data_IF_962089645085
#
_entry.id   IF_962089645085
#
_cell.length_a   1.000
_cell.length_b   1.000
_cell.length_c   1.000
_cell.angle_alpha   90.00
_cell.angle_beta   90.00
_cell.angle_gamma   90.00
#
_symmetry.space_group_name_H-M   'P 1'
#
loop_
_entity.id
_entity.type
_entity.pdbx_description
1 polymer ?
#
# COMPACT_ATOMS: atom_id res chain seq x y z
N UNK A 1 -10.88 9.35 -21.03
CA UNK A 1 -10.99 10.20 -20.82
C UNK A 1 -11.61 10.32 -19.17
N UNK A 2 -11.34 10.39 -18.05
CA UNK A 2 -11.69 10.40 -16.37
C UNK A 2 -13.43 10.37 -16.34
N UNK A 3 -13.93 11.04 -17.39
CA UNK A 3 -15.18 10.84 -16.99
C UNK A 3 -16.14 9.08 -17.05
N UNK A 4 -15.20 8.57 -18.24
CA UNK A 4 -15.58 7.00 -18.40
C UNK A 4 -14.27 6.20 -17.84
N UNK A 5 -13.81 6.58 -17.05
CA UNK A 5 -12.85 6.01 -16.11
C UNK A 5 -12.98 4.87 -15.56
N UNK A 6 -12.43 3.94 -15.16
CA UNK A 6 -12.92 2.86 -13.66
C UNK A 6 -12.70 3.35 -12.35
N UNK A 7 -11.45 4.64 -12.59
CA UNK A 7 -11.65 5.53 -10.98
C UNK A 7 -12.96 6.12 -10.55
N UNK A 8 -13.12 6.91 -11.74
CA UNK A 8 -14.39 7.50 -11.63
C UNK A 8 -15.71 6.83 -10.75
N UNK A 9 -15.27 5.28 -11.90
CA UNK A 9 -16.44 4.36 -11.39
C UNK A 9 -16.67 3.85 -9.95
N UNK A 10 -15.42 3.76 -8.99
CA UNK A 10 -14.91 2.30 -8.51
C UNK A 10 -14.36 3.33 -7.63
N UNK A 11 -13.47 4.30 -7.70
CA UNK A 11 -12.64 4.88 -6.48
C UNK A 11 -12.25 6.14 -6.43
N UNK A 12 -13.68 6.77 -6.65
CA UNK A 12 -14.25 7.84 -6.37
C UNK A 12 -15.31 8.38 -5.19
N UNK A 13 -14.84 9.01 -3.87
CA UNK A 13 -15.99 8.21 -2.67
C UNK A 13 -16.58 10.03 -2.82
N UNK A 14 -17.89 10.11 -2.23
CA UNK A 14 -18.87 10.93 -1.86
C UNK A 14 -17.74 11.83 -0.52
N UNK A 15 -17.54 11.19 0.41
CA UNK A 15 -16.65 11.74 1.68
C UNK A 15 -15.82 10.92 2.22
N UNK A 16 -15.34 11.16 3.37
CA UNK A 16 -14.42 10.58 4.15
C UNK A 16 -14.73 10.04 5.09
N UNK A 17 -16.13 10.02 5.35
CA UNK A 17 -16.65 8.63 6.57
C UNK A 17 -17.00 7.93 4.97
N UNK A 18 -17.28 7.74 3.74
CA UNK A 18 -17.32 6.60 3.25
C UNK A 18 -16.13 5.43 3.50
N UNK A 19 -14.88 6.60 3.12
CA UNK A 19 -13.65 5.64 3.26
C UNK A 19 -12.76 5.23 4.43
N UNK A 20 -13.91 6.23 5.80
CA UNK A 20 -13.74 5.05 7.17
C UNK A 20 -14.07 4.14 6.93
N UNK A 21 -15.74 4.04 6.47
CA UNK A 21 -16.72 2.84 6.42
C UNK A 21 -15.91 1.71 6.03
N UNK A 22 -15.24 1.71 4.78
CA UNK A 22 -14.78 0.70 3.83
C UNK A 22 -13.45 0.67 5.19
N UNK A 23 -12.45 1.00 5.51
CA UNK A 23 -11.41 0.38 6.11
C UNK A 23 -11.91 -0.19 7.79
N UNK A 24 -12.73 0.31 8.24
CA UNK A 24 -13.48 -0.15 9.54
C UNK A 24 -14.22 -1.95 8.86
N UNK A 25 -14.70 -1.86 8.16
CA UNK A 25 -15.09 -3.34 7.00
C UNK A 25 -14.07 -4.50 6.67
N UNK A 26 -12.67 -4.04 6.15
CA UNK A 26 -11.74 -4.20 5.92
C UNK A 26 -11.36 -4.87 7.08
N UNK A 27 -10.85 -3.99 8.59
CA UNK A 27 -10.48 -4.03 9.39
C UNK A 27 -11.04 -5.45 10.29
N UNK A 28 -12.75 -4.99 10.58
CA UNK A 28 -13.55 -5.87 11.10
C UNK A 28 -13.65 -7.45 9.96
N UNK A 29 -13.33 -7.49 8.88
CA UNK A 29 -13.42 -8.86 8.39
C UNK A 29 -11.98 -9.22 8.46
N UNK A 30 -10.79 -9.08 8.85
CA UNK A 30 -9.89 -9.30 9.04
C UNK A 30 -9.82 -9.86 10.47
N UNK A 31 -10.06 -9.00 11.43
CA UNK A 31 -10.38 -10.17 12.50
C UNK A 31 -11.60 -11.31 12.86
N UNK A 32 -12.53 -11.20 12.23
CA UNK A 32 -13.43 -12.26 11.91
C UNK A 32 -12.79 -13.54 11.47
N UNK A 33 -12.07 -12.99 10.17
CA UNK A 33 -11.84 -14.53 9.74
C UNK A 33 -10.17 -15.04 10.25
N UNK A 34 -9.64 -14.30 11.77
CA UNK A 34 -8.08 -14.45 12.32
C UNK A 34 -8.81 -15.41 13.61
N UNK A 35 -10.00 -14.56 14.16
CA UNK A 35 -10.93 -15.35 15.43
C UNK A 35 -11.34 -16.44 14.93
N UNK A 36 -11.95 -16.73 13.81
CA UNK A 36 -12.50 -17.57 13.05
C UNK A 36 -11.56 -19.47 12.81
N UNK A 37 -10.10 -18.76 12.42
CA UNK A 37 -9.16 -19.65 12.40
C UNK A 37 -8.47 -20.19 13.74
N UNK A 38 -9.05 -19.78 14.92
CA UNK A 38 -8.50 -20.12 16.31
C UNK A 38 -7.31 -19.63 16.58
N UNK A 39 -6.78 -18.36 15.57
CA UNK A 39 -5.20 -18.36 16.08
C UNK A 39 -4.90 -17.25 17.15
N UNK A 40 -6.34 -16.21 17.34
CA UNK A 40 -6.35 -14.82 17.98
C UNK A 40 -7.88 -15.27 18.90
N UNK A 41 -7.84 -14.35 19.70
CA UNK A 41 -8.82 -14.41 20.71
C UNK A 41 -10.11 -13.33 20.12
N UNK A 42 -11.07 -13.22 20.14
CA UNK A 42 -12.00 -11.78 19.76
C UNK A 42 -11.51 -9.98 20.33
N UNK A 43 -10.87 -10.25 21.18
CA UNK A 43 -10.35 -9.00 21.89
C UNK A 43 -8.80 -9.01 22.36
N UNK A 44 -8.27 -9.80 21.23
CA UNK A 44 -6.64 -10.09 21.83
C UNK A 44 -5.74 -8.50 21.08
N UNK A 45 -5.46 -8.33 22.46
CA UNK A 45 -4.74 -6.80 22.04
C UNK A 45 -3.60 -6.36 20.89
N UNK A 46 -3.69 -7.72 20.12
CA UNK A 46 -2.56 -8.14 18.88
C UNK A 46 -3.64 -7.17 17.67
N UNK A 47 -4.44 -6.81 17.71
CA UNK A 47 -6.07 -6.52 16.98
C UNK A 47 -5.52 -5.02 16.65
N UNK A 48 -5.28 -4.20 15.53
CA UNK A 48 -5.22 -2.85 15.74
C UNK A 48 -6.94 -2.48 15.40
N UNK A 49 -6.62 -1.53 15.81
CA UNK A 49 -7.76 -0.46 15.40
C UNK A 49 -7.66 0.38 14.09
N UNK A 50 -9.19 0.31 13.24
CA UNK A 50 -8.82 1.08 11.99
C UNK A 50 -7.74 2.35 11.88
N UNK A 51 -7.80 3.30 12.84
CA UNK A 51 -7.16 4.43 12.75
C UNK A 51 -5.77 4.25 13.33
N UNK A 52 -5.37 3.17 14.38
CA UNK A 52 -4.40 2.97 13.65
C UNK A 52 -3.26 2.24 13.13
N UNK A 53 -4.29 1.05 12.60
CA UNK A 53 -4.20 0.96 10.62
C UNK A 53 -3.92 2.14 9.66
N UNK A 54 -4.92 3.18 9.77
CA UNK A 54 -4.62 4.43 8.85
C UNK A 54 -3.13 5.00 9.34
N UNK A 55 -2.33 5.11 10.89
CA UNK A 55 -1.72 5.77 10.94
C UNK A 55 -0.58 4.96 10.02
N UNK A 56 -0.32 3.72 10.08
CA UNK A 56 0.84 3.00 9.80
C UNK A 56 0.65 2.75 8.23
N UNK A 57 -0.64 3.18 7.53
CA UNK A 57 -0.65 3.47 6.16
C UNK A 57 -0.07 4.71 6.04
N UNK A 58 -0.35 5.65 6.58
CA UNK A 58 0.05 7.26 6.41
C UNK A 58 1.78 7.13 5.98
N UNK A 59 2.20 6.50 7.32
CA UNK A 59 3.64 6.58 7.16
C UNK A 59 4.41 5.11 6.86
N UNK A 60 3.53 4.54 6.20
CA UNK A 60 4.28 3.50 4.78
C UNK A 60 4.33 4.32 3.14
N UNK A 61 2.99 5.37 3.34
CA UNK A 61 2.63 6.33 2.02
C UNK A 61 4.16 7.32 1.95
N UNK A 62 4.89 7.48 3.19
CA UNK A 62 5.36 8.49 3.18
C UNK A 62 7.04 7.92 2.96
N UNK A 63 7.04 6.88 3.64
CA UNK A 63 8.33 5.62 2.96
C UNK A 63 8.58 5.72 1.65
N UNK A 64 7.33 5.35 0.81
CA UNK A 64 7.16 4.83 -0.69
C UNK A 64 7.39 6.28 -1.19
N UNK A 65 7.03 7.14 -1.12
CA UNK A 65 7.83 8.74 -1.58
C UNK A 65 9.40 8.59 -1.34
N UNK A 66 9.48 8.33 -0.32
CA UNK A 66 11.07 8.50 0.13
C UNK A 66 11.71 7.83 -0.93
N UNK A 67 11.45 6.71 -0.79
CA UNK A 67 12.15 5.24 -2.06
C UNK A 67 11.71 5.82 -3.16
N UNK A 68 10.80 6.51 -3.85
CA UNK A 68 10.37 7.09 -5.11
C UNK A 68 11.55 7.86 -5.54
N UNK A 69 11.77 8.57 -4.33
CA UNK A 69 12.59 9.71 -4.84
C UNK A 69 14.10 9.33 -4.95
N UNK A 70 14.83 8.54 -4.31
CA UNK A 70 16.16 7.60 -4.23
C UNK A 70 16.75 7.62 -5.51
N UNK A 71 15.66 6.86 -6.80
CA UNK A 71 16.11 6.31 -7.62
C UNK A 71 16.35 7.93 -8.56
N UNK A 72 17.66 6.94 -9.79
CA UNK A 72 18.47 7.92 -10.22
C UNK A 72 18.33 7.29 -12.05
N UNK A 73 18.08 8.04 -12.92
CA UNK A 73 17.27 8.94 -13.14
C UNK A 73 15.93 9.16 -12.05
N UNK A 74 15.25 10.58 -11.97
CA UNK A 74 14.66 10.57 -10.85
C UNK A 74 13.15 9.87 -11.42
N UNK A 75 12.49 9.45 -10.85
CA UNK A 75 11.42 9.09 -11.09
C UNK A 75 10.13 9.89 -11.15
N UNK A 76 9.40 9.76 -12.87
CA UNK A 76 8.50 10.73 -13.50
C UNK A 76 7.31 11.09 -12.39
N UNK A 77 6.88 11.84 -11.89
CA UNK A 77 5.73 12.62 -11.33
C UNK A 77 4.50 11.29 -11.42
N UNK A 78 4.75 11.04 -12.52
CA UNK A 78 3.18 10.29 -12.53
C UNK A 78 3.25 9.08 -12.43
N UNK A 79 4.29 8.12 -12.25
CA UNK A 79 4.83 7.27 -12.02
C UNK A 79 4.26 6.77 -10.14
N UNK A 80 5.07 7.89 -9.42
CA UNK A 80 4.87 7.82 -7.88
C UNK A 80 3.55 8.41 -7.82
N UNK A 81 3.05 9.37 -8.46
CA UNK A 81 1.28 9.35 -8.08
C UNK A 81 0.21 7.96 -7.91
N UNK A 82 0.41 7.37 -9.35
CA UNK A 82 0.29 5.71 -9.98
C UNK A 82 0.66 4.53 -8.81
N UNK A 83 1.53 5.00 -7.92
CA UNK A 83 2.06 3.99 -6.52
C UNK A 83 1.85 4.42 -5.40
N UNK A 84 1.44 5.80 -5.08
CA UNK A 84 0.79 5.73 -4.19
C UNK A 84 -0.80 5.78 -4.50
N UNK A 85 -1.58 6.23 -5.15
CA UNK A 85 -2.93 5.51 -5.47
C UNK A 85 -3.21 3.98 -5.50
N UNK A 86 -2.13 2.98 -5.54
CA UNK A 86 -2.04 1.62 -5.91
C UNK A 86 -2.07 1.25 -4.15
N UNK A 87 -1.14 1.70 -3.75
CA UNK A 87 -1.36 1.56 -1.77
C UNK A 87 -2.38 2.10 -1.54
N UNK A 88 -3.21 3.28 -1.67
CA UNK A 88 -4.39 3.99 -0.64
C UNK A 88 -5.22 3.08 -1.36
N UNK A 89 -5.71 2.26 -2.31
CA UNK A 89 -6.62 1.69 -2.72
C UNK A 89 -6.67 -0.07 -2.12
N UNK A 90 -5.62 -0.29 -2.04
CA UNK A 90 -5.13 -1.44 -1.73
C UNK A 90 -5.82 -1.67 0.13
N UNK A 91 -4.63 -0.43 0.73
CA UNK A 91 -5.51 -0.55 2.05
C UNK A 91 -6.84 0.55 2.10
N UNK A 92 -7.71 0.54 1.03
CA UNK A 92 -9.17 1.23 1.39
C UNK A 92 -9.77 0.27 1.73
N UNK A 93 -9.71 -1.80 1.43
CA UNK A 93 -10.39 -2.64 1.36
C UNK A 93 -9.55 -4.07 1.84
N UNK A 94 -8.29 -3.67 2.62
CA UNK A 94 -7.47 -5.39 3.22
C UNK A 94 -6.90 -4.25 4.35
N UNK A 95 -6.74 -5.26 5.41
CA UNK A 95 -6.15 -4.77 6.88
C UNK A 95 -4.12 -4.83 6.43
N UNK A 96 -3.81 -3.84 7.23
CA UNK A 96 -2.44 -3.80 7.53
C UNK A 96 -2.06 -5.13 8.12
N UNK A 97 -3.01 -6.02 9.16
CA UNK A 97 -2.68 -7.09 9.69
C UNK A 97 -2.63 -8.28 8.94
N UNK A 98 -3.37 -8.33 7.48
CA UNK A 98 -3.24 -9.59 6.84
C UNK A 98 -2.11 -9.24 5.86
N UNK A 99 -1.89 -8.38 5.78
CA UNK A 99 -1.24 -7.31 4.81
C UNK A 99 0.04 -6.63 5.08
N UNK A 100 1.03 -6.59 5.85
CA UNK A 100 1.89 -5.95 6.34
C UNK A 100 2.68 -4.76 5.33
N UNK A 101 2.56 -3.78 5.00
CA UNK A 101 3.11 -2.89 4.24
C UNK A 101 4.14 -2.87 3.92
N UNK A 102 5.47 -3.46 5.26
CA UNK A 102 6.73 -3.57 4.75
C UNK A 102 6.70 -5.33 3.68
N UNK A 103 5.95 -6.05 3.85
CA UNK A 103 5.95 -7.48 2.93
C UNK A 103 5.35 -7.19 1.73
N UNK A 104 4.49 -6.49 1.55
CA UNK A 104 3.26 -6.53 0.38
C UNK A 104 3.84 -5.45 -0.10
N UNK A 105 3.84 -5.63 -1.65
CA UNK A 105 3.27 -5.50 -3.12
C UNK A 105 2.46 -4.70 -3.62
N UNK A 106 2.20 -3.33 -3.34
CA UNK A 106 2.35 -2.68 -4.01
C UNK A 106 3.79 -2.06 -4.88
N UNK A 107 4.79 -2.91 -4.33
CA UNK A 107 5.90 -2.93 -4.44
C UNK A 107 6.00 -3.11 -6.29
N UNK A 108 5.34 -5.32 -6.19
CA UNK A 108 5.44 -5.99 -7.57
C UNK A 108 4.13 -5.24 -8.97
N UNK A 109 3.38 -4.66 -7.83
CA UNK A 109 2.16 -4.04 -8.93
C UNK A 109 2.45 -2.54 -9.68
N UNK A 110 3.96 -1.51 -8.64
CA UNK A 110 4.91 -0.78 -9.27
C UNK A 110 5.72 -1.16 -9.77
N UNK A 111 6.37 -2.36 -9.91
CA UNK A 111 7.80 -2.89 -10.56
C UNK A 111 6.95 -2.64 -11.92
N UNK A 112 6.29 -3.65 -11.94
CA UNK A 112 5.13 -3.91 -13.26
C UNK A 112 4.94 -2.43 -13.94
N UNK A 113 4.77 -1.34 -13.23
CA UNK A 113 4.14 -0.31 -13.63
C UNK A 113 5.02 0.30 -14.26
N UNK A 114 6.22 0.86 -13.66
CA UNK A 114 7.61 1.09 -13.94
C UNK A 114 7.63 0.36 -14.93
N UNK A 115 8.07 -0.81 -15.15
CA UNK A 115 8.74 -1.60 -16.24
C UNK A 115 8.06 -1.14 -17.70
N UNK A 116 6.54 -1.44 -17.59
CA UNK A 116 5.71 -1.01 -18.47
C UNK A 116 5.71 0.28 -19.14
N UNK A 117 5.71 1.25 -18.31
CA UNK A 117 5.94 2.73 -18.68
C UNK A 117 7.57 3.64 -18.63
N UNK A 118 8.22 2.87 -18.06
CA UNK A 118 9.63 3.41 -18.47
C UNK A 118 10.46 2.47 -18.70
N UNK A 119 10.95 2.53 -20.42
CA UNK A 119 11.71 1.56 -20.97
C UNK A 119 13.10 1.85 -21.41
N UNK A 120 13.23 2.76 -20.75
CA UNK A 120 14.45 3.02 -20.30
C UNK A 120 14.70 2.75 -19.13
N UNK A 121 14.85 2.01 -17.93
CA UNK A 121 14.79 1.10 -17.21
C UNK A 121 15.33 0.10 -17.83
N UNK A 122 16.63 0.21 -17.79
CA UNK A 122 17.58 -1.07 -19.21
C UNK A 122 17.51 -2.02 -17.89
N UNK A 123 17.96 -2.10 -16.79
CA UNK A 123 17.72 -3.31 -15.74
C UNK A 123 17.19 -2.89 -14.47
N UNK A 124 15.57 -4.33 -14.45
CA UNK A 124 14.87 -4.22 -13.90
C UNK A 124 15.15 -4.78 -12.49
N UNK A 125 15.87 -5.48 -12.61
CA UNK A 125 17.14 -5.88 -11.70
C UNK A 125 17.44 -4.75 -10.31
N UNK A 126 17.94 -4.04 -10.93
CA UNK A 126 17.70 -2.81 -10.09
C UNK A 126 16.99 -2.10 -9.17
N UNK A 127 15.47 -2.04 -9.91
CA UNK A 127 14.68 -1.99 -8.68
C UNK A 127 14.29 -3.30 -7.77
N UNK A 128 14.42 -4.14 -8.14
CA UNK A 128 14.54 -5.06 -7.27
C UNK A 128 15.86 -5.07 -5.98
N UNK A 129 16.86 -4.91 -6.41
CA UNK A 129 18.05 -4.64 -5.11
C UNK A 129 17.75 -3.92 -4.64
N UNK A 130 17.42 -2.38 -5.61
CA UNK A 130 17.13 -1.46 -4.55
C UNK A 130 15.67 -1.62 -3.60
N UNK A 131 14.86 -2.04 -3.69
CA UNK A 131 13.50 -2.47 -2.96
C UNK A 131 14.28 -2.96 -1.88
N UNK A 132 14.70 -4.31 -2.20
CA UNK A 132 15.77 -5.02 -0.89
C UNK A 132 16.00 -4.60 -0.12
N UNK A 133 17.00 -3.64 -0.34
CA UNK A 133 18.11 -2.68 0.18
C UNK A 133 17.40 -1.58 1.23
N UNK A 134 15.90 -1.22 0.37
CA UNK A 134 15.05 -0.33 1.27
C UNK A 134 14.47 -0.87 2.25
N UNK A 135 14.09 -1.90 1.77
CA UNK A 135 13.09 -2.98 2.76
C UNK A 135 14.03 -3.25 3.87
N UNK A 136 15.00 -4.13 4.10
CA UNK A 136 16.47 -4.17 4.83
C UNK A 136 16.79 -2.63 5.91
N UNK A 137 16.82 -1.61 5.03
CA UNK A 137 17.19 -0.95 5.72
C UNK A 137 16.10 0.03 6.84
N UNK A 138 14.53 -0.49 6.38
CA UNK A 138 13.29 -0.24 6.89
C UNK A 138 13.86 -1.24 8.49
N UNK A 139 14.08 -2.62 7.92
CA UNK A 139 13.93 -3.47 9.06
C UNK A 139 14.91 -2.62 10.17
N UNK A 140 15.81 -2.17 9.91
CA UNK A 140 17.02 -1.57 11.12
C UNK A 140 16.30 -0.30 11.85
N UNK A 141 14.96 0.14 11.58
CA UNK A 141 15.03 1.64 11.73
C UNK A 141 13.37 0.91 12.72
N UNK A 142 13.68 0.68 14.54
CA UNK A 142 12.33 0.46 15.19
C UNK A 142 11.36 2.09 15.02
#
# INVERSE_FOLDING_TARGET
MYHSSSQKRHWTFASEEQLARLRADANRKFKCKAVANGKVLPNDPVFLEPHEELTLCKYYEKRLLEFCSVFKPAMPRSVVGTACMYFKRFYLNNSVMEYHPRIIIPFEGFLIDIKTRYPMLENPEILRKTADDFLSRIALTD
#
